data_IF_543150062260
#
_entry.id   IF_543150062260
#
_cell.length_a   1.000
_cell.length_b   1.000
_cell.length_c   1.000
_cell.angle_alpha   90.00
_cell.angle_beta   90.00
_cell.angle_gamma   90.00
#
_symmetry.space_group_name_H-M   'P 1'
#
loop_
_entity.id
_entity.type
_entity.pdbx_description
1 polymer ?
#
# COMPACT_ATOMS: atom_id res chain seq x y z
N UNK A 1 -27.74 45.06 16.42
CA UNK A 1 -27.20 43.38 17.15
C UNK A 1 -25.52 43.18 16.81
N UNK A 2 -24.83 43.24 18.34
CA UNK A 2 -23.62 43.13 18.20
C UNK A 2 -23.05 41.70 17.72
N UNK A 3 -21.88 41.47 16.58
CA UNK A 3 -21.52 40.75 16.08
C UNK A 3 -20.71 40.35 17.24
N UNK A 4 -20.88 38.73 17.98
CA UNK A 4 -20.06 38.03 18.88
C UNK A 4 -18.27 37.87 17.72
N UNK A 5 -18.02 38.22 18.60
CA UNK A 5 -16.03 38.00 18.16
C UNK A 5 -15.94 36.81 18.29
N UNK A 6 -15.23 36.01 17.31
CA UNK A 6 -15.05 34.65 17.53
C UNK A 6 -14.00 34.63 18.43
N UNK A 7 -13.59 33.71 19.72
CA UNK A 7 -12.71 33.99 20.83
C UNK A 7 -11.56 32.79 20.13
N UNK A 8 -10.05 33.84 19.82
CA UNK A 8 -9.00 33.02 18.89
C UNK A 8 -9.23 31.41 19.86
N UNK A 9 -8.93 30.64 18.59
CA UNK A 9 -8.42 29.45 19.06
C UNK A 9 -7.37 29.42 19.96
N UNK A 10 -7.15 29.02 21.21
CA UNK A 10 -5.81 28.78 21.81
C UNK A 10 -5.25 27.59 20.84
N UNK A 11 -4.37 27.93 20.98
CA UNK A 11 -3.15 26.51 20.11
C UNK A 11 -3.34 24.98 20.82
N UNK A 12 -3.35 25.41 22.35
CA UNK A 12 -3.37 24.51 22.82
C UNK A 12 -4.73 23.39 22.35
N UNK A 13 -5.88 23.78 22.22
CA UNK A 13 -7.18 23.21 21.60
C UNK A 13 -6.76 22.91 20.35
N UNK A 14 -5.70 23.49 19.69
CA UNK A 14 -5.85 22.87 17.78
C UNK A 14 -4.85 21.45 18.24
N UNK A 15 -3.66 21.67 18.80
CA UNK A 15 -3.18 20.08 19.14
C UNK A 15 -3.54 19.33 19.66
N UNK A 16 -4.84 19.47 20.56
CA UNK A 16 -6.08 18.29 20.89
C UNK A 16 -6.81 17.88 19.61
N UNK A 17 -6.89 18.39 18.55
CA UNK A 17 -7.72 18.03 17.35
C UNK A 17 -7.10 16.86 16.63
N UNK A 18 -5.57 17.26 16.52
CA UNK A 18 -4.46 16.59 15.92
C UNK A 18 -4.33 15.01 16.48
N UNK A 19 -4.37 15.11 18.15
CA UNK A 19 -4.28 13.64 18.58
C UNK A 19 -5.51 12.82 19.12
N UNK A 20 -6.15 11.62 18.75
CA UNK A 20 -7.17 11.12 18.83
C UNK A 20 -7.58 10.79 20.46
N UNK A 21 -8.59 11.00 21.08
CA UNK A 21 -8.84 10.57 22.31
C UNK A 21 -8.53 9.37 22.33
N UNK A 22 -9.00 8.87 21.88
CA UNK A 22 -8.67 7.12 21.65
C UNK A 22 -7.11 6.40 21.93
N UNK A 23 -6.46 7.16 21.53
CA UNK A 23 -4.62 6.90 22.01
C UNK A 23 -4.39 6.75 23.56
N UNK A 24 -5.38 7.75 24.25
CA UNK A 24 -5.22 7.97 25.58
C UNK A 24 -5.92 6.74 26.36
N UNK A 25 -7.56 5.84 26.10
CA UNK A 25 -7.88 5.32 26.54
C UNK A 25 -7.07 3.79 26.07
N UNK A 26 -6.31 3.86 24.81
CA UNK A 26 -5.78 1.97 24.63
C UNK A 26 -4.34 2.30 24.09
N UNK A 27 -3.55 3.13 25.35
CA UNK A 27 -1.88 3.33 24.25
C UNK A 27 -1.50 2.35 23.92
N UNK A 28 -1.69 1.29 24.65
CA UNK A 28 -0.86 -0.36 25.09
C UNK A 28 -0.95 -1.30 23.55
N UNK A 29 -2.39 -0.67 23.17
CA UNK A 29 -2.82 -1.36 21.49
C UNK A 29 -2.28 -0.40 20.49
N UNK A 30 -2.31 0.65 20.50
CA UNK A 30 -1.37 1.27 19.42
C UNK A 30 0.03 1.02 19.85
N UNK A 31 0.98 1.12 20.44
CA UNK A 31 2.04 0.52 20.70
C UNK A 31 2.27 -0.37 20.26
N UNK A 32 1.70 -1.74 20.69
CA UNK A 32 2.05 -2.79 20.12
C UNK A 32 1.67 -3.38 18.92
N UNK A 33 0.89 -2.87 18.26
CA UNK A 33 0.52 -2.86 16.85
C UNK A 33 1.04 -1.70 15.92
N UNK A 34 1.69 -0.78 16.59
CA UNK A 34 2.54 0.06 15.78
C UNK A 34 3.96 -0.69 15.49
N UNK A 35 4.63 -1.07 16.89
CA UNK A 35 5.61 -2.00 16.97
C UNK A 35 5.43 -2.93 15.72
N UNK A 36 4.38 -3.90 15.99
CA UNK A 36 4.57 -5.25 15.36
C UNK A 36 4.43 -4.69 13.66
N UNK A 37 3.64 -3.79 13.45
CA UNK A 37 3.98 -3.13 11.74
C UNK A 37 5.48 -2.81 11.91
N UNK A 38 6.27 -2.17 12.38
CA UNK A 38 7.17 -1.68 11.94
C UNK A 38 8.78 -3.42 12.51
N UNK A 39 8.20 -4.04 12.96
CA UNK A 39 8.71 -5.05 13.02
C UNK A 39 8.62 -5.68 12.00
N UNK A 40 7.52 -5.94 11.22
CA UNK A 40 6.98 -6.77 10.16
C UNK A 40 7.64 -5.78 8.69
N UNK A 41 8.08 -4.65 8.75
CA UNK A 41 8.21 -3.94 7.67
C UNK A 41 10.03 -4.21 7.89
N UNK A 42 10.71 -3.97 8.75
CA UNK A 42 11.99 -4.17 8.65
C UNK A 42 12.11 -5.41 8.10
N UNK A 43 11.43 -6.50 9.01
CA UNK A 43 11.71 -8.30 8.14
C UNK A 43 11.83 -8.01 6.66
N UNK A 44 10.49 -7.59 5.81
CA UNK A 44 10.41 -7.67 4.68
C UNK A 44 10.99 -6.61 4.08
N UNK A 45 11.56 -5.43 4.19
CA UNK A 45 12.41 -4.64 3.37
C UNK A 45 14.01 -4.82 3.44
N UNK A 46 14.51 -5.81 4.64
CA UNK A 46 15.47 -6.63 4.30
C UNK A 46 15.79 -7.58 3.50
N UNK A 47 14.54 -7.70 2.35
CA UNK A 47 14.88 -8.38 1.77
C UNK A 47 14.77 -7.74 -0.09
N UNK A 48 14.41 -6.97 -0.08
CA UNK A 48 14.30 -6.04 -1.23
C UNK A 48 14.76 -4.71 -1.10
N UNK A 49 15.78 -4.32 -1.81
CA UNK A 49 16.46 -2.90 -1.87
C UNK A 49 15.09 -1.44 -2.42
N UNK A 50 15.29 -1.40 -1.10
CA UNK A 50 14.24 -0.04 -1.16
C UNK A 50 14.31 1.25 -1.22
N UNK A 51 15.39 1.32 -2.15
CA UNK A 51 16.12 2.41 -2.73
C UNK A 51 16.08 2.11 -4.18
N UNK A 52 15.86 1.45 -4.92
CA UNK A 52 15.69 0.94 -6.07
C UNK A 52 14.19 1.03 -6.64
N UNK A 53 13.35 0.62 -5.62
CA UNK A 53 12.16 0.12 -5.85
C UNK A 53 10.73 0.38 -5.04
N UNK A 54 11.33 2.29 -4.23
CA UNK A 54 10.28 2.44 -3.59
C UNK A 54 8.73 2.46 -3.91
N UNK A 55 8.22 2.69 -4.74
CA UNK A 55 6.73 2.39 -5.16
C UNK A 55 6.08 0.93 -4.88
N UNK A 56 7.09 -0.13 -5.15
CA UNK A 56 6.77 -1.42 -4.31
C UNK A 56 6.81 -1.99 -3.18
N UNK A 57 7.53 -1.34 -2.62
CA UNK A 57 8.16 -1.10 -0.84
C UNK A 57 6.94 -0.25 -0.10
N UNK A 58 7.01 0.84 -1.04
CA UNK A 58 5.69 1.68 -0.01
C UNK A 58 4.40 0.96 -0.29
N UNK A 59 3.84 0.32 -1.34
CA UNK A 59 2.80 -0.99 -1.28
C UNK A 59 2.81 -1.71 -0.61
N UNK A 60 3.92 -3.03 -0.39
CA UNK A 60 3.78 -3.74 0.57
C UNK A 60 3.76 -2.70 2.21
N UNK A 61 4.41 -1.53 2.31
CA UNK A 61 4.68 -0.94 3.75
C UNK A 61 2.58 -0.38 3.94
N UNK A 62 2.09 -0.03 2.95
CA UNK A 62 0.74 0.58 3.16
C UNK A 62 -0.19 -0.67 3.54
N UNK A 63 0.20 -2.16 3.01
CA UNK A 63 0.08 -3.53 3.46
C UNK A 63 0.07 -3.91 4.68
N UNK A 64 1.51 -3.96 5.36
CA UNK A 64 1.29 -3.77 6.76
C UNK A 64 0.85 -2.83 7.48
N UNK A 65 0.74 -1.72 7.07
CA UNK A 65 -0.27 -0.46 7.94
C UNK A 65 -1.68 -0.93 8.05
N UNK A 66 -2.49 -1.45 6.47
CA UNK A 66 -3.63 -1.50 6.99
C UNK A 66 -3.94 -3.03 7.60
N UNK A 67 -3.04 -3.89 7.38
CA UNK A 67 -3.16 -5.18 8.91
C UNK A 67 -3.08 -4.97 9.94
N UNK A 68 -2.26 -4.27 10.24
CA UNK A 68 -1.85 -3.67 11.72
C UNK A 68 -2.83 -2.66 12.34
N UNK A 69 -3.36 -1.54 11.50
CA UNK A 69 -4.50 -0.88 11.71
C UNK A 69 -5.42 -0.63 11.92
N UNK A 70 -6.11 -1.20 10.67
CA UNK A 70 -7.42 -1.93 10.19
C UNK A 70 -7.59 -3.44 10.58
N UNK A 71 -7.17 -4.27 10.91
CA UNK A 71 -7.57 -5.88 11.48
C UNK A 71 -8.56 -6.32 10.98
N UNK A 72 -9.90 -5.46 11.30
CA UNK A 72 -11.13 -6.07 10.70
C UNK A 72 -11.50 -5.69 9.93
N UNK A 73 -11.03 -4.87 9.14
CA UNK A 73 -11.52 -4.25 8.12
C UNK A 73 -11.47 -5.08 6.84
N UNK A 74 -12.50 -5.13 5.70
CA UNK A 74 -12.69 -6.03 4.91
C UNK A 74 -11.07 -6.08 3.92
N UNK A 75 -10.74 -4.70 3.96
CA UNK A 75 -9.60 -4.71 3.16
C UNK A 75 -8.51 -5.02 3.47
N UNK A 76 -8.27 -5.91 4.59
CA UNK A 76 -7.17 -6.05 5.48
C UNK A 76 -7.37 -8.03 5.51
N UNK A 77 -8.07 -8.12 4.58
CA UNK A 77 -8.65 -9.87 4.23
C UNK A 77 -7.32 -10.16 3.38
N UNK A 78 -7.42 -11.79 3.46
CA UNK A 78 -6.05 -12.10 3.06
C UNK A 78 -6.72 -12.20 1.56
N UNK A 79 -8.19 -12.41 1.04
CA UNK A 79 -8.20 -11.88 -0.15
C UNK A 79 -8.75 -10.99 -1.17
N UNK A 80 -8.39 -9.83 0.12
CA UNK A 80 -8.03 -8.61 -0.64
C UNK A 80 -6.76 -8.31 -0.71
N UNK A 81 -5.91 -8.79 -0.05
CA UNK A 81 -4.41 -8.52 0.29
C UNK A 81 -4.01 -8.86 -0.99
N UNK A 82 -3.83 -10.74 -0.73
CA UNK A 82 -3.48 -11.39 -1.83
C UNK A 82 -3.88 -11.30 -3.01
N UNK A 83 -5.41 -11.22 -3.48
CA UNK A 83 -6.04 -11.03 -4.56
C UNK A 83 -5.65 -9.87 -5.79
N UNK A 84 -5.70 -8.39 -4.73
CA UNK A 84 -5.30 -7.10 -5.13
C UNK A 84 -3.59 -7.03 -5.68
N UNK A 85 -2.94 -7.76 -4.88
CA UNK A 85 -1.20 -7.45 -5.04
C UNK A 85 -1.53 -8.73 -6.53
N UNK A 86 -2.14 -9.99 -6.77
CA UNK A 86 -1.93 -10.29 -7.80
C UNK A 86 -2.35 -9.89 -8.87
N UNK A 87 -3.47 -9.03 -9.09
CA UNK A 87 -4.51 -8.39 -10.22
C UNK A 87 -3.09 -7.53 -11.03
N UNK A 88 -2.47 -6.52 -9.56
CA UNK A 88 -1.73 -5.44 -10.15
C UNK A 88 -0.72 -6.03 -10.41
N UNK A 89 0.13 -7.14 -9.99
CA UNK A 89 1.16 -8.05 -11.10
C UNK A 89 0.69 -8.71 -12.29
N UNK A 90 -0.40 -9.12 -12.43
CA UNK A 90 -1.13 -9.24 -13.60
C UNK A 90 -1.13 -8.24 -14.86
N UNK A 91 -1.72 -6.46 -14.01
CA UNK A 91 -1.48 -5.68 -14.66
C UNK A 91 -0.54 -5.36 -14.93
N UNK A 92 0.33 -4.73 -14.52
CA UNK A 92 1.78 -4.76 -14.48
C UNK A 92 2.46 -5.69 -15.32
N UNK A 93 2.53 -6.83 -15.22
CA UNK A 93 3.01 -7.80 -16.41
C UNK A 93 2.81 -7.44 -17.75
N UNK A 94 1.36 -6.85 -18.06
CA UNK A 94 0.79 -7.21 -19.65
C UNK A 94 1.32 -5.85 -20.12
N UNK A 95 1.54 -5.09 -19.18
CA UNK A 95 2.03 -3.73 -19.55
C UNK A 95 3.43 -3.23 -20.23
N UNK A 96 4.32 -3.83 -18.83
CA UNK A 96 5.59 -3.88 -19.03
C UNK A 96 5.98 -5.36 -20.27
N UNK A 97 5.45 -5.91 -20.44
CA UNK A 97 5.21 -6.82 -21.76
C UNK A 97 4.92 -6.04 -23.01
N UNK A 98 3.83 -5.08 -23.30
CA UNK A 98 3.96 -4.01 -24.02
C UNK A 98 4.83 -2.70 -24.37
N UNK A 99 5.77 -2.58 -23.30
CA UNK A 99 7.09 -1.71 -23.22
C UNK A 99 8.13 -2.26 -23.97
N UNK A 100 8.28 -3.53 -23.72
CA UNK A 100 9.39 -4.22 -24.33
C UNK A 100 9.10 -4.46 -25.77
N UNK A 101 7.98 -4.18 -26.71
CA UNK A 101 8.11 -4.46 -27.52
C UNK A 101 8.96 -3.22 -28.28
N UNK A 102 10.07 -3.66 -29.57
CA UNK A 102 11.03 -2.71 -29.88
C UNK A 102 10.74 -1.61 -30.27
N UNK A 103 9.51 -1.31 -30.79
CA UNK A 103 9.01 -0.14 -31.38
C UNK A 103 8.56 0.46 -30.19
N UNK A 104 8.27 0.21 -28.86
CA UNK A 104 7.72 1.22 -28.16
C UNK A 104 8.63 1.13 -27.02
N UNK A 105 9.74 0.24 -27.29
CA UNK A 105 10.83 0.16 -25.73
C UNK A 105 11.91 1.17 -26.83
N UNK A 106 11.75 1.70 -28.27
CA UNK A 106 12.99 3.07 -28.20
C UNK A 106 12.32 4.28 -28.15
N UNK A 107 10.73 4.39 -28.23
CA UNK A 107 10.00 5.69 -28.15
C UNK A 107 10.11 5.22 -26.19
N UNK A 108 9.75 4.80 -25.90
CA UNK A 108 9.71 4.45 -23.97
C UNK A 108 10.83 5.41 -23.08
N UNK A 109 12.32 4.58 -23.80
CA UNK A 109 13.41 5.04 -23.00
C UNK A 109 13.98 6.80 -22.93
N UNK A 110 13.59 6.57 -24.69
CA UNK A 110 13.79 9.09 -25.03
C UNK A 110 12.46 9.44 -24.14
N UNK A 111 11.23 9.08 -23.90
CA UNK A 111 10.52 9.61 -23.44
C UNK A 111 9.60 9.51 -22.04
N UNK A 112 10.19 9.67 -20.80
CA UNK A 112 8.94 9.62 -19.73
C UNK A 112 8.16 9.83 -19.86
N UNK A 113 6.86 10.59 -20.53
CA UNK A 113 6.03 10.48 -21.07
C UNK A 113 5.12 9.31 -21.34
N UNK A 114 6.07 8.21 -22.23
CA UNK A 114 5.47 6.99 -22.40
C UNK A 114 5.96 6.18 -21.38
N UNK A 115 6.16 5.96 -20.32
CA UNK A 115 6.73 5.87 -19.13
C UNK A 115 5.42 5.67 -18.46
N UNK A 116 5.36 6.95 -18.12
CA UNK A 116 4.00 7.25 -16.95
C UNK A 116 2.59 7.30 -17.70
N UNK A 117 2.80 7.15 -19.12
CA UNK A 117 1.35 6.69 -19.81
C UNK A 117 1.26 5.17 -19.53
N UNK A 118 2.13 4.33 -19.63
CA UNK A 118 2.23 3.07 -19.39
C UNK A 118 1.82 2.94 -17.61
N UNK A 119 2.63 3.46 -16.67
CA UNK A 119 2.72 3.24 -15.50
C UNK A 119 1.32 3.48 -14.84
N UNK A 120 0.22 4.61 -15.78
CA UNK A 120 -1.53 4.65 -15.27
C UNK A 120 -2.01 4.15 -15.84
N UNK A 121 -2.02 3.66 -17.46
CA UNK A 121 -2.45 2.00 -17.20
C UNK A 121 -2.38 0.90 -16.95
N UNK A 122 -1.45 0.59 -16.26
CA UNK A 122 -0.87 -0.38 -15.30
C UNK A 122 -1.91 0.06 -14.29
N UNK A 123 -1.89 0.67 -13.48
CA UNK A 123 -2.75 1.28 -12.62
C UNK A 123 -4.36 1.24 -12.76
N UNK A 124 -4.74 1.63 -13.66
CA UNK A 124 -6.27 1.81 -14.56
C UNK A 124 -6.61 0.24 -14.44
N UNK A 125 -5.79 -0.78 -15.50
CA UNK A 125 -6.09 -2.21 -15.81
C UNK A 125 -6.20 -2.62 -14.34
N UNK A 126 -5.01 -2.59 -13.41
CA UNK A 126 -4.97 -3.10 -12.23
C UNK A 126 -6.51 -3.11 -11.36
N UNK A 127 -6.49 -1.42 -11.41
CA UNK A 127 -8.03 -1.31 -10.97
C UNK A 127 -9.34 -1.92 -11.30
N UNK A 128 -9.16 -2.06 -12.83
CA UNK A 128 -10.93 -2.70 -13.44
C UNK A 128 -10.29 -4.13 -12.97
N UNK A 129 -9.41 -4.90 -12.75
CA UNK A 129 -9.15 -6.14 -12.45
C UNK A 129 -9.48 -6.38 -10.72
N UNK A 130 -8.75 -5.73 -10.04
CA UNK A 130 -9.35 -5.81 -8.77
C UNK A 130 -10.92 -5.87 -8.44
N UNK A 131 -11.44 -4.59 -9.16
CA UNK A 131 -13.34 -4.27 -9.43
C UNK A 131 -13.74 -5.42 -9.74
N UNK A 132 -13.32 -6.45 -10.82
CA UNK A 132 -13.95 -7.03 -11.17
C UNK A 132 -13.41 -8.56 -10.51
N UNK A 133 -13.13 -8.67 -9.87
CA UNK A 133 -12.71 -9.79 -8.90
C UNK A 133 -12.92 -9.94 -7.72
N UNK A 134 -13.51 -8.92 -7.32
CA UNK A 134 -13.74 -8.19 -5.72
C UNK A 134 -12.88 -8.34 -4.90
N UNK A 135 -11.67 -7.82 -5.29
CA UNK A 135 -10.13 -7.64 -4.94
C UNK A 135 -9.63 -6.80 -4.11
N UNK A 136 -10.42 -5.52 -4.19
CA UNK A 136 -10.30 -4.05 -3.90
C UNK A 136 -8.99 -3.98 -3.06
N UNK A 137 -7.99 -3.76 -3.46
CA UNK A 137 -7.10 -3.36 -1.98
C UNK A 137 -5.85 -1.84 -2.92
N UNK A 138 -6.68 -0.94 -2.80
CA UNK A 138 -5.51 0.14 -2.93
C UNK A 138 -3.90 0.40 -3.14
N UNK A 139 -3.38 -0.27 -1.82
CA UNK A 139 -1.71 -0.30 -2.07
C UNK A 139 -1.59 -1.28 -3.21
N UNK A 140 -2.01 -2.43 -3.80
CA UNK A 140 -2.15 -2.84 -4.68
C UNK A 140 -1.97 -2.07 -6.32
N UNK A 141 -2.34 -0.57 -5.80
CA UNK A 141 -2.42 0.42 -6.82
C UNK A 141 -0.11 0.42 -7.67
N UNK A 142 -0.15 0.53 -6.05
CA UNK A 142 1.25 0.96 -6.13
C UNK A 142 2.41 -0.04 -6.73
N UNK A 143 1.94 -1.25 -6.54
CA UNK A 143 2.37 -2.53 -7.24
C UNK A 143 2.58 -2.40 -8.94
N UNK A 144 1.27 -2.57 -8.98
CA UNK A 144 0.56 -2.31 -10.58
C UNK A 144 2.07 -0.99 -11.75
N UNK A 145 2.16 0.45 -10.68
CA UNK A 145 3.04 1.29 -11.18
C UNK A 145 4.18 0.71 -11.11
N UNK A 146 4.84 0.12 -9.88
CA UNK A 146 6.11 -0.39 -9.48
C UNK A 146 6.68 -0.82 -10.86
N UNK A 147 5.61 -2.03 -11.30
CA UNK A 147 6.65 -3.21 -12.11
C UNK A 147 6.67 -2.35 -13.39
N UNK A 148 5.74 -1.04 -14.00
CA UNK A 148 5.97 -1.15 -14.88
C UNK A 148 6.88 0.15 -14.97
N UNK A 149 6.87 1.00 -14.11
CA UNK A 149 8.52 1.46 -13.72
C UNK A 149 9.69 1.60 -13.71
N UNK A 150 9.61 0.46 -12.87
CA UNK A 150 11.47 -0.07 -12.88
C UNK A 150 11.46 -1.14 -13.86
N UNK A 151 12.90 -1.69 -13.83
CA UNK A 151 12.62 -2.89 -14.94
C UNK A 151 12.44 -3.97 -14.74
N UNK A 152 11.80 -4.85 -15.44
CA UNK A 152 11.14 -5.81 -15.08
C UNK A 152 11.82 -6.69 -13.96
N UNK A 153 11.53 -7.67 -13.10
CA UNK A 153 12.30 -8.39 -11.94
C UNK A 153 11.22 -9.82 -11.24
N UNK A 154 11.44 -10.76 -11.78
CA UNK A 154 11.10 -11.94 -11.35
C UNK A 154 11.10 -11.69 -9.20
N UNK A 155 12.32 -11.19 -9.27
CA UNK A 155 12.98 -11.36 -7.42
C UNK A 155 11.52 -10.35 -7.06
N UNK A 156 11.13 -8.68 -7.68
CA UNK A 156 10.16 -8.26 -6.78
C UNK A 156 9.08 -8.72 -7.44
N UNK A 157 8.83 -9.16 -8.70
CA UNK A 157 7.37 -9.98 -8.18
C UNK A 157 7.10 -11.31 -7.29
N UNK A 158 8.01 -12.08 -6.97
CA UNK A 158 8.51 -12.77 -5.73
C UNK A 158 8.27 -12.28 -4.19
N UNK A 159 9.36 -11.22 -4.46
CA UNK A 159 8.60 -10.13 -3.08
C UNK A 159 7.37 -9.53 -2.72
N UNK A 160 6.84 -9.50 -3.67
CA UNK A 160 5.78 -8.87 -3.66
C UNK A 160 4.24 -9.78 -3.10
N UNK A 161 4.30 -10.93 -3.56
CA UNK A 161 3.59 -12.39 -3.67
C UNK A 161 3.73 -12.70 -1.49
N UNK A 162 5.09 -13.15 -1.48
CA UNK A 162 5.60 -13.54 -0.36
C UNK A 162 5.29 -12.60 0.25
N UNK A 163 5.42 -11.35 0.58
CA UNK A 163 5.04 -10.30 1.27
C UNK A 163 3.32 -10.48 2.13
N UNK A 164 2.71 -10.33 0.54
CA UNK A 164 1.63 -10.07 0.86
C UNK A 164 0.72 -11.52 1.56
N UNK A 165 1.53 -12.78 1.05
CA UNK A 165 1.00 -14.06 1.78
C UNK A 165 1.50 -14.01 3.40
N UNK A 166 2.72 -13.52 3.76
CA UNK A 166 3.27 -13.56 4.76
C UNK A 166 2.32 -12.80 5.73
N UNK A 167 2.22 -11.24 5.71
CA UNK A 167 1.64 -10.31 6.17
C UNK A 167 0.06 -11.13 6.42
N UNK A 168 -0.62 -11.35 5.21
CA UNK A 168 -1.74 -12.14 5.19
C UNK A 168 -1.99 -13.49 6.51
N UNK A 169 -0.56 -13.97 6.20
CA UNK A 169 -0.44 -15.51 7.52
C UNK A 169 -0.73 -14.53 9.17
N UNK A 170 0.08 -13.19 9.20
CA UNK A 170 0.56 -12.88 10.40
C UNK A 170 -0.71 -11.90 10.86
N UNK A 171 -1.59 -11.79 10.07
CA UNK A 171 -2.96 -11.02 10.52
C UNK A 171 -4.18 -12.24 10.87
N UNK A 172 -3.67 -13.55 10.22
CA UNK A 172 -5.21 -14.32 10.64
C UNK A 172 -4.19 -14.93 11.88
N UNK A 173 -2.68 -14.86 12.44
CA UNK A 173 -2.18 -15.81 13.06
C UNK A 173 -2.87 -14.71 14.76
N UNK A 174 -2.62 -13.42 14.41
CA UNK A 174 -2.10 -12.49 15.06
C UNK A 174 -3.90 -11.97 15.40
N UNK A 175 -4.88 -12.22 15.16
CA UNK A 175 -6.38 -11.41 14.66
C UNK A 175 -7.16 -11.22 15.73
N UNK A 176 -6.65 -12.23 17.07
CA UNK A 176 -7.29 -12.17 18.57
C UNK A 176 -6.58 -11.15 19.67
N UNK A 177 -5.38 -10.79 18.90
CA UNK A 177 -4.58 -9.74 19.57
C UNK A 177 -4.87 -8.26 19.19
N UNK A 178 -5.25 -8.06 17.92
CA UNK A 178 -5.52 -7.38 16.74
C UNK A 178 -6.48 -5.94 17.60
N UNK A 179 -6.70 -5.26 17.20
CA UNK A 179 -7.81 -4.33 17.04
C UNK A 179 -8.07 -3.49 16.46
N UNK A 180 -9.20 -2.92 15.53
CA UNK A 180 -9.25 -1.47 15.04
C UNK A 180 -8.86 -0.31 16.01
N UNK A 181 -8.00 0.75 15.39
CA UNK A 181 -7.43 1.65 15.57
C UNK A 181 -8.11 3.41 15.33
N UNK A 182 -9.04 2.89 14.78
CA UNK A 182 -9.64 3.77 14.42
C UNK A 182 -11.26 3.76 14.76
#
# INVERSE_FOLDING_TARGET
>A
MPRRLRPAANQATLLWHVFDHRIRVRPKNYLFQSGLATVSLILVLLVEDAVFRAAIVVAVASTAFTIFVFPDSVASTPRRVIGGHLAAVIAGALISALTMVSIVDSAAQDSRFVADVAAALAVGLGTLLMVSTNTEYPPAAGTAFGLVIYPWSWSAVVFIMSSAVVLSIVRIVLRNKLVNLL
#
